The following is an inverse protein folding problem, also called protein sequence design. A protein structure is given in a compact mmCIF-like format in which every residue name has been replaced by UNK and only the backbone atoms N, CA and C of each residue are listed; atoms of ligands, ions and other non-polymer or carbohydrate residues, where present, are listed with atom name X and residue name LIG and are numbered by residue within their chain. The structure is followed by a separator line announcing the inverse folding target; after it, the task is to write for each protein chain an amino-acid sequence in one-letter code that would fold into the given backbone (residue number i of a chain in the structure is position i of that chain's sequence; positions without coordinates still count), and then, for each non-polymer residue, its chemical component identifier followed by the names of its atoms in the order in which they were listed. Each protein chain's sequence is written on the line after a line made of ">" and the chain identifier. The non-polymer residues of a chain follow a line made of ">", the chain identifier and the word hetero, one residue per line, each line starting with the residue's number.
data_IF_081537845061
#
_entry.id   IF_081537845061
#
_cell.length_a   1.000
_cell.length_b   1.000
_cell.length_c   1.000
_cell.angle_alpha   90.00
_cell.angle_beta   90.00
_cell.angle_gamma   90.00
#
_symmetry.space_group_name_H-M   'P 1'
#
loop_
_entity.id
_entity.type
_entity.pdbx_description
1 polymer ?
#
# COMPACT_ATOMS: atom_id res chain seq x y z
N UNK A 1 11.24 20.57 11.05
CA UNK A 1 10.46 20.15 11.62
C UNK A 1 8.99 20.62 11.09
N UNK A 2 7.78 19.77 11.38
CA UNK A 2 6.59 19.51 10.26
C UNK A 2 5.96 20.40 11.41
N UNK A 3 5.19 21.33 10.95
CA UNK A 3 4.21 22.47 11.46
C UNK A 3 3.03 21.36 11.98
N UNK A 4 2.58 20.75 10.73
CA UNK A 4 1.50 19.93 11.09
C UNK A 4 1.03 19.25 12.39
N UNK A 5 2.21 18.61 13.29
CA UNK A 5 1.69 18.05 14.89
C UNK A 5 0.97 19.52 15.30
N UNK A 6 1.63 20.73 15.20
CA UNK A 6 0.99 21.58 16.07
C UNK A 6 -0.69 22.22 16.03
N UNK A 7 -1.19 21.76 14.28
CA UNK A 7 -2.66 21.58 13.70
C UNK A 7 -3.05 20.39 14.20
N UNK A 8 -2.85 19.41 14.95
CA UNK A 8 -3.70 17.80 15.33
C UNK A 8 -3.28 17.85 16.39
N UNK A 9 -4.17 16.78 16.83
CA UNK A 9 -4.35 16.68 18.70
C UNK A 9 -3.34 16.11 19.38
N UNK A 10 -2.97 14.80 18.45
CA UNK A 10 -2.53 13.40 18.79
C UNK A 10 -0.97 13.04 17.80
N UNK A 11 -0.60 12.51 18.33
CA UNK A 11 1.30 12.04 17.72
C UNK A 11 0.90 11.35 16.25
N UNK A 12 0.05 9.97 16.92
CA UNK A 12 -0.44 9.19 15.34
C UNK A 12 -1.48 9.19 15.59
N UNK A 13 -2.20 8.48 14.33
CA UNK A 13 -3.30 7.86 14.06
C UNK A 13 -3.46 6.33 13.80
N UNK A 14 -4.12 5.38 14.70
CA UNK A 14 -4.13 3.92 14.27
C UNK A 14 -5.26 3.83 12.46
N UNK A 15 -4.07 3.34 11.77
CA UNK A 15 -4.44 3.22 10.84
C UNK A 15 -5.60 1.78 10.19
N UNK A 16 -6.52 1.17 9.54
CA UNK A 16 -7.33 0.38 9.33
C UNK A 16 -6.13 -1.05 9.83
N UNK A 17 -5.23 -1.28 9.19
CA UNK A 17 -4.45 -2.40 9.90
C UNK A 17 -4.13 -2.40 11.49
N UNK A 18 -4.38 -1.45 11.95
CA UNK A 18 -3.89 -1.30 13.59
C UNK A 18 -2.67 -0.77 13.35
N UNK A 19 -1.66 -0.26 12.69
CA UNK A 19 -0.86 -0.10 12.97
C UNK A 19 -0.40 1.88 13.43
N UNK A 20 0.24 2.14 14.37
CA UNK A 20 0.37 3.77 14.42
C UNK A 20 0.74 4.40 13.45
N UNK A 21 0.32 5.53 12.66
CA UNK A 21 1.27 6.37 12.08
C UNK A 21 1.32 7.94 12.40
N UNK A 22 2.27 8.06 12.20
CA UNK A 22 2.83 9.47 12.88
C UNK A 22 2.67 10.98 11.98
N UNK A 23 1.50 11.99 12.72
CA UNK A 23 0.94 12.81 11.83
C UNK A 23 2.40 13.64 11.21
N UNK A 24 3.53 13.85 11.70
CA UNK A 24 4.25 14.94 11.03
C UNK A 24 4.62 13.59 9.96
N UNK A 25 4.41 12.50 9.96
CA UNK A 25 4.83 11.86 8.20
C UNK A 25 3.44 12.28 7.19
N UNK A 26 2.65 12.65 7.58
CA UNK A 26 2.29 13.15 6.42
C UNK A 26 1.87 14.28 5.55
N UNK A 27 3.52 14.67 5.03
CA UNK A 27 4.04 15.81 4.62
C UNK A 27 3.56 16.32 3.26
N UNK A 28 2.79 15.13 2.32
CA UNK A 28 2.68 15.39 0.55
C UNK A 28 0.96 14.80 0.95
N UNK A 29 0.55 14.37 -0.51
CA UNK A 29 -0.73 14.26 -0.72
C UNK A 29 -0.49 12.82 -1.06
N UNK A 30 0.96 11.90 -1.18
CA UNK A 30 1.31 10.56 -1.14
C UNK A 30 1.10 10.06 0.14
N UNK A 31 0.78 10.44 0.66
CA UNK A 31 0.78 9.75 2.12
C UNK A 31 -1.07 10.00 2.38
N UNK A 32 -1.51 10.60 1.32
CA UNK A 32 -2.94 10.12 1.27
C UNK A 32 -3.26 8.89 0.46
N UNK A 33 -2.23 8.39 -0.51
CA UNK A 33 -2.26 7.45 -1.11
C UNK A 33 -2.61 8.12 -2.66
N UNK A 34 -2.68 9.37 -2.48
CA UNK A 34 -2.85 10.74 -3.64
C UNK A 34 -1.41 10.19 -4.85
N UNK A 35 -2.01 9.73 -6.21
CA UNK A 35 -1.09 9.35 -7.40
C UNK A 35 -1.18 10.74 -8.34
N UNK A 36 0.26 11.15 -8.31
CA UNK A 36 0.62 11.83 -9.96
C UNK A 36 0.30 11.31 -10.71
N UNK A 37 -0.32 12.10 -12.23
CA UNK A 37 -0.19 11.84 -13.43
C UNK A 37 -0.35 13.00 -13.84
N UNK A 38 -0.27 12.69 -15.74
CA UNK A 38 -0.29 14.13 -16.25
C UNK A 38 -1.17 15.29 -16.09
N UNK A 39 -2.30 14.73 -14.87
CA UNK A 39 -3.76 15.95 -14.54
C UNK A 39 -3.41 16.11 -12.80
N UNK A 40 -3.16 15.20 -12.51
CA UNK A 40 -2.57 15.25 -11.02
C UNK A 40 -1.68 15.66 -10.86
N UNK A 41 -1.22 16.31 -9.49
CA UNK A 41 0.20 15.97 -8.94
C UNK A 41 -0.04 16.84 -7.43
N UNK A 42 0.13 15.80 -6.59
CA UNK A 42 0.08 16.07 -4.75
C UNK A 42 1.21 15.83 -3.75
N UNK A 43 2.62 16.37 -5.16
CA UNK A 43 4.14 16.56 -4.23
C UNK A 43 3.89 17.60 -3.20
N UNK A 44 3.55 18.73 -3.47
CA UNK A 44 3.21 19.86 -2.57
C UNK A 44 2.82 19.13 -1.05
N UNK A 45 3.54 20.58 -0.13
CA UNK A 45 3.50 20.26 1.25
C UNK A 45 2.13 20.40 1.60
N UNK A 46 1.79 19.46 2.31
CA UNK A 46 0.66 19.71 2.78
C UNK A 46 0.47 20.78 3.85
N UNK A 47 -0.81 21.21 4.19
CA UNK A 47 -1.41 22.54 4.80
C UNK A 47 -2.14 21.69 6.25
N UNK A 48 -1.84 22.43 7.73
CA UNK A 48 -2.50 22.19 8.37
C UNK A 48 -3.52 23.23 8.43
N UNK A 49 -4.72 22.76 9.11
CA UNK A 49 -6.14 23.93 9.29
C UNK A 49 -6.70 23.18 10.44
N UNK A 50 -7.25 24.32 11.04
CA UNK A 50 -7.85 24.14 12.37
C UNK A 50 -8.74 25.13 12.23
N UNK A 51 -10.29 24.55 12.24
CA UNK A 51 -11.65 24.92 11.76
C UNK A 51 -12.07 25.92 13.09
N UNK A 52 -13.13 26.76 12.87
CA UNK A 52 -13.51 27.79 14.10
C UNK A 52 -14.48 26.57 15.18
N UNK A 53 -14.66 25.74 14.95
CA UNK A 53 -14.88 24.63 16.11
C UNK A 53 -14.28 23.95 16.72
N UNK A 54 -12.87 24.19 16.17
CA UNK A 54 -11.88 23.44 17.21
C UNK A 54 -11.02 22.14 16.41
N UNK A 55 -11.95 21.82 14.65
CA UNK A 55 -11.84 20.53 14.32
C UNK A 55 -10.55 20.82 13.53
N UNK A 56 -9.54 19.69 13.47
CA UNK A 56 -8.00 19.48 12.72
C UNK A 56 -8.32 19.07 11.32
N UNK A 57 -7.48 19.84 10.66
CA UNK A 57 -7.80 18.96 9.30
C UNK A 57 -6.41 18.91 8.87
N UNK A 58 -5.92 18.16 8.01
CA UNK A 58 -4.58 18.33 7.28
C UNK A 58 -4.69 17.80 5.49
N UNK A 59 -5.01 18.94 4.50
CA UNK A 59 -5.25 19.30 3.22
C UNK A 59 -3.99 18.99 2.48
N UNK A 60 -4.15 18.03 1.14
CA UNK A 60 -3.05 18.51 0.34
C UNK A 60 -3.95 18.66 -1.00
N UNK A 61 -3.36 19.89 -1.56
CA UNK A 61 -3.95 19.95 -2.78
C UNK A 61 -3.21 19.60 -4.50
N UNK A 62 -4.06 19.54 -5.77
CA UNK A 62 -3.62 19.31 -6.88
C UNK A 62 -2.43 20.23 -7.51
N UNK A 63 -1.77 20.70 -7.66
CA UNK A 63 -1.16 21.58 -7.98
C UNK A 63 -1.70 21.87 -9.59
N UNK A 64 -2.00 20.82 -10.11
CA UNK A 64 -2.31 20.76 -11.58
C UNK A 64 -3.85 21.27 -11.89
N UNK A 65 -4.90 21.36 -10.93
CA UNK A 65 -5.58 22.16 -11.03
C UNK A 65 -5.73 23.45 -11.04
N UNK A 66 -6.99 24.09 -12.13
CA UNK A 66 -6.66 24.91 -12.60
C UNK A 66 -7.30 26.17 -10.91
N UNK A 67 -6.90 27.38 -11.11
CA UNK A 67 -7.58 28.27 -10.17
C UNK A 67 -9.00 28.55 -10.19
N UNK A 68 -9.58 28.69 -9.19
CA UNK A 68 -10.91 28.86 -8.68
C UNK A 68 -11.46 29.95 -9.43
N UNK A 69 -12.45 30.55 -9.89
CA UNK A 69 -13.04 31.85 -10.32
C UNK A 69 -13.71 31.91 -9.36
N UNK A 70 -13.04 33.10 -8.80
CA UNK A 70 -13.79 33.98 -7.52
C UNK A 70 -15.23 33.91 -7.89
N UNK A 71 -15.69 34.19 -8.26
CA UNK A 71 -17.37 34.73 -9.25
C UNK A 71 -17.81 33.80 -9.66
N UNK A 72 -17.44 32.37 -10.01
CA UNK A 72 -17.75 31.02 -10.82
C UNK A 72 -18.54 30.16 -9.60
N UNK A 73 -19.93 30.00 -9.19
CA UNK A 73 -20.16 29.22 -8.88
C UNK A 73 -20.51 27.66 -9.22
N UNK A 74 -19.99 26.90 -8.18
CA UNK A 74 -19.46 25.64 -8.91
C UNK A 74 -20.67 24.35 -8.17
N UNK A 75 -21.27 24.40 -9.19
CA UNK A 75 -22.64 23.44 -8.86
C UNK A 75 -22.08 21.63 -8.27
N UNK A 76 -22.78 21.60 -6.94
CA UNK A 76 -22.35 19.99 -6.86
C UNK A 76 -23.36 19.12 -7.74
N UNK A 77 -23.16 18.09 -8.04
CA UNK A 77 -24.06 16.77 -7.93
C UNK A 77 -24.34 16.20 -6.68
N UNK A 78 -25.89 15.70 -6.92
CA UNK A 78 -26.28 15.20 -5.22
C UNK A 78 -26.96 13.38 -5.96
N UNK A 79 -26.71 12.72 -4.46
CA UNK A 79 -26.93 11.16 -4.46
C UNK A 79 -27.88 11.49 -3.38
N UNK A 80 -28.96 11.18 -2.88
CA UNK A 80 -29.80 10.83 -1.89
C UNK A 80 -29.56 11.96 -1.15
N UNK A 81 -29.61 13.54 -1.37
CA UNK A 81 -29.80 14.34 -1.07
C UNK A 81 -27.96 14.77 -0.23
N UNK A 82 -27.46 14.11 -0.89
CA UNK A 82 -25.65 14.39 -0.44
C UNK A 82 -24.69 15.03 -1.25
N UNK A 83 -24.37 15.99 -1.27
CA UNK A 83 -23.03 16.37 -2.50
C UNK A 83 -22.06 14.86 -2.68
N UNK A 84 -22.23 14.42 -3.97
CA UNK A 84 -21.38 13.50 -4.59
C UNK A 84 -20.01 14.27 -5.15
N UNK A 85 -20.22 14.80 -6.82
CA UNK A 85 -19.01 15.65 -6.75
C UNK A 85 -19.00 16.90 -6.87
N UNK A 86 -18.06 17.80 -7.46
CA UNK A 86 -18.15 19.35 -8.44
C UNK A 86 -16.90 19.00 -9.15
N UNK A 87 -16.76 19.70 -9.82
CA UNK A 87 -15.41 20.23 -10.61
C UNK A 87 -14.34 20.76 -9.96
N UNK A 88 -14.32 20.76 -8.60
CA UNK A 88 -12.93 21.40 -7.97
C UNK A 88 -12.93 20.10 -6.70
N UNK A 89 -13.40 18.82 -6.63
CA UNK A 89 -13.67 18.36 -5.35
C UNK A 89 -12.65 17.44 -5.75
N UNK A 90 -12.22 17.05 -6.92
CA UNK A 90 -10.78 16.47 -7.20
C UNK A 90 -9.62 16.80 -6.90
N UNK A 91 -9.64 18.36 -7.05
CA UNK A 91 -8.54 19.37 -6.74
C UNK A 91 -8.02 19.19 -4.96
N UNK A 92 -8.79 18.68 -4.40
CA UNK A 92 -8.22 18.51 -2.89
C UNK A 92 -8.69 16.93 -2.80
N UNK A 93 -7.39 16.45 -1.69
CA UNK A 93 -7.40 15.42 -0.66
C UNK A 93 -7.40 15.87 0.91
N UNK A 94 -7.88 15.54 1.71
CA UNK A 94 -8.19 15.73 3.26
C UNK A 94 -8.04 14.69 4.57
N UNK A 95 -7.73 14.91 5.58
CA UNK A 95 -8.14 14.50 6.62
C UNK A 95 -8.27 14.69 7.88
N UNK A 96 -9.67 14.58 8.24
CA UNK A 96 -10.02 15.14 9.43
C UNK A 96 -10.03 14.34 10.84
N UNK A 97 -9.81 15.23 11.75
CA UNK A 97 -10.32 14.57 13.21
C UNK A 97 -12.01 14.72 13.09
N UNK A 98 -12.77 14.05 13.29
CA UNK A 98 -14.22 14.18 13.55
C UNK A 98 -14.84 13.82 14.79
N UNK A 99 -13.88 13.17 15.62
CA UNK A 99 -14.25 12.98 17.11
C UNK A 99 -14.17 13.40 18.48
N UNK A 100 -12.66 14.34 18.32
CA UNK A 100 -12.54 15.31 19.49
C UNK A 100 -12.61 14.66 21.12
N UNK A 101 -12.09 13.23 21.26
CA UNK A 101 -12.14 12.48 22.55
C UNK A 101 -11.93 11.23 23.00
N UNK A 102 -11.36 10.52 22.04
CA UNK A 102 -11.19 9.23 22.31
C UNK A 102 -9.52 8.90 21.53
N UNK A 103 -8.51 8.22 22.40
CA UNK A 103 -6.89 8.26 21.77
C UNK A 103 -7.00 6.33 21.92
N UNK A 104 -6.36 5.81 20.76
CA UNK A 104 -5.76 6.71 20.21
C UNK A 104 -6.91 7.06 18.65
N UNK A 105 -6.79 7.99 17.76
CA UNK A 105 -7.36 8.41 16.77
C UNK A 105 -7.81 7.04 15.72
N UNK A 106 -8.78 6.22 15.37
CA UNK A 106 -8.74 5.17 14.30
C UNK A 106 -9.31 6.10 13.22
N UNK A 107 -8.73 5.91 11.86
CA UNK A 107 -8.82 6.13 10.48
C UNK A 107 -10.40 5.09 10.46
N UNK A 108 -11.24 5.47 9.52
CA UNK A 108 -12.51 5.37 9.29
C UNK A 108 -13.39 5.24 10.80
N UNK A 109 -13.18 5.50 12.19
CA UNK A 109 -13.81 5.77 12.98
C UNK A 109 -13.73 7.23 13.48
N UNK A 110 -12.63 7.82 13.86
CA UNK A 110 -12.66 9.48 14.69
C UNK A 110 -11.64 10.09 13.20
N UNK A 111 -11.25 9.53 12.66
CA UNK A 111 -10.32 10.49 11.44
C UNK A 111 -11.30 9.82 9.69
N UNK A 112 -11.52 11.00 9.18
CA UNK A 112 -12.39 11.26 7.82
C UNK A 112 -11.84 11.04 6.91
N UNK A 113 -11.78 10.82 6.20
CA UNK A 113 -10.98 10.72 4.79
C UNK A 113 -12.14 11.48 3.67
N UNK A 114 -11.36 12.70 3.22
CA UNK A 114 -12.14 13.17 1.61
C UNK A 114 -11.39 13.59 0.24
N UNK A 115 -11.91 12.49 -0.46
CA UNK A 115 -10.89 12.19 -1.49
C UNK A 115 -9.37 11.54 -1.83
N UNK A 116 -9.53 11.49 -0.15
CA UNK A 116 -7.90 10.63 -0.02
C UNK A 116 -8.07 8.75 -0.45
N UNK A 117 -7.22 8.30 -0.75
CA UNK A 117 -7.22 6.78 -1.31
C UNK A 117 -7.07 6.29 -0.05
N UNK A 118 -6.43 6.77 0.78
CA UNK A 118 -6.25 6.44 1.65
C UNK A 118 -5.27 7.25 3.00
N UNK A 119 -4.87 6.55 4.15
CA UNK A 119 -3.57 7.01 5.13
C UNK A 119 -2.08 6.31 5.35
N UNK A 120 -1.09 6.87 5.54
CA UNK A 120 -0.33 6.70 5.66
C UNK A 120 0.75 6.06 4.64
N UNK A 121 1.82 5.50 4.50
CA UNK A 121 2.84 5.48 3.33
C UNK A 121 2.14 4.35 2.11
N UNK A 122 2.58 4.71 0.99
CA UNK A 122 2.57 3.41 0.35
C UNK A 122 3.71 2.51 0.53
N UNK A 123 4.52 3.53 1.06
CA UNK A 123 5.60 2.39 1.27
C UNK A 123 5.33 1.59 2.56
N UNK A 124 5.45 0.21 2.84
CA UNK A 124 5.41 -0.62 4.05
C UNK A 124 7.13 -1.20 4.04
N UNK A 125 7.83 -1.66 2.98
CA UNK A 125 8.74 -1.89 2.96
C UNK A 125 9.80 -0.68 1.83
N UNK A 126 10.60 -0.39 2.09
CA UNK A 126 12.30 0.10 1.14
C UNK A 126 13.26 -0.69 1.47
N UNK A 127 13.70 -0.40 0.22
CA UNK A 127 14.73 -1.23 0.02
C UNK A 127 15.93 -0.36 -0.74
N UNK A 128 16.70 -0.90 -0.16
CA UNK A 128 18.54 -0.18 -0.84
C UNK A 128 18.34 0.56 -1.94
N UNK A 129 17.68 -0.70 -3.16
CA UNK A 129 17.42 -0.21 -4.18
C UNK A 129 16.97 1.12 -4.65
N UNK A 130 16.28 1.48 -3.79
CA UNK A 130 14.96 3.02 -3.95
C UNK A 130 13.27 2.28 -3.86
N UNK A 131 13.51 1.13 -4.57
CA UNK A 131 12.06 0.21 -4.20
C UNK A 131 11.39 0.21 -3.26
N UNK A 132 9.96 0.34 -3.01
CA UNK A 132 9.18 0.78 -2.11
C UNK A 132 7.71 -0.47 -2.38
N UNK A 133 6.99 -0.69 -1.33
CA UNK A 133 6.29 -1.74 -1.54
C UNK A 133 5.33 -1.48 -0.40
N UNK A 134 4.14 -2.10 -0.63
CA UNK A 134 2.61 -1.80 -0.21
C UNK A 134 2.64 -2.59 0.84
N UNK A 135 2.01 -2.25 2.11
CA UNK A 135 1.82 -3.35 3.39
C UNK A 135 1.06 -4.60 2.29
N UNK A 136 1.47 -6.00 3.08
CA UNK A 136 1.09 -7.13 2.36
C UNK A 136 -0.33 -7.66 2.87
N UNK A 137 -0.93 -7.95 1.96
CA UNK A 137 -2.52 -8.34 1.77
C UNK A 137 -2.27 -10.23 1.30
N UNK A 138 -3.37 -10.81 1.55
CA UNK A 138 -3.64 -11.58 1.28
C UNK A 138 -4.55 -11.40 0.04
N UNK A 139 -4.14 -12.24 -1.01
CA UNK A 139 -5.01 -12.01 -2.69
C UNK A 139 -6.37 -13.27 -2.60
N UNK A 140 -7.42 -12.40 -3.50
CA UNK A 140 -8.98 -13.02 -3.44
C UNK A 140 -8.44 -13.29 -5.02
N UNK A 141 -8.35 -14.71 -4.62
CA UNK A 141 -8.05 -15.57 -6.35
C UNK A 141 -9.04 -15.16 -7.50
N UNK A 142 -8.25 -14.92 -8.42
CA UNK A 142 -8.83 -14.59 -9.91
C UNK A 142 -9.65 -15.90 -10.08
N UNK A 143 -10.85 -15.79 -11.20
CA UNK A 143 -11.26 -17.18 -11.56
C UNK A 143 -11.01 -17.11 -12.70
N UNK A 144 -10.80 -18.30 -13.08
CA UNK A 144 -9.68 -18.99 -14.84
C UNK A 144 -10.30 -18.19 -15.76
N UNK A 145 -11.67 -17.81 -15.71
CA UNK A 145 -12.20 -16.93 -16.88
C UNK A 145 -12.17 -15.09 -16.50
N UNK A 146 -12.02 -14.75 -15.38
CA UNK A 146 -11.50 -13.50 -14.98
C UNK A 146 -9.73 -13.20 -15.02
N UNK A 147 -9.25 -14.28 -15.35
CA UNK A 147 -7.73 -14.48 -15.53
C UNK A 147 -7.53 -14.21 -17.38
N UNK A 148 -7.82 -15.43 -17.96
CA UNK A 148 -7.84 -15.64 -19.34
C UNK A 148 -8.73 -13.90 -19.68
N UNK A 149 -9.83 -13.42 -19.77
CA UNK A 149 -9.95 -12.37 -19.70
C UNK A 149 -9.32 -10.91 -19.10
N UNK A 150 -8.15 -10.94 -19.26
CA UNK A 150 -7.42 -9.70 -18.54
C UNK A 150 -5.56 -10.15 -18.43
N UNK A 151 -5.77 -11.76 -18.77
CA UNK A 151 -4.25 -11.82 -18.86
C UNK A 151 -3.15 -10.42 -19.70
N UNK A 152 -3.35 -10.28 -20.54
CA UNK A 152 -2.51 -9.80 -21.72
C UNK A 152 -2.36 -8.46 -20.71
N UNK A 153 -3.22 -7.54 -20.40
CA UNK A 153 -3.18 -6.45 -19.55
C UNK A 153 -2.33 -6.73 -18.48
N UNK A 154 -2.49 -8.08 -17.55
CA UNK A 154 -1.91 -7.97 -16.26
C UNK A 154 -0.74 -8.55 -16.75
N UNK A 155 0.01 -9.10 -17.90
CA UNK A 155 1.46 -9.30 -18.32
C UNK A 155 1.59 -10.88 -18.12
N UNK A 156 0.38 -11.66 -17.29
CA UNK A 156 0.10 -13.07 -17.42
C UNK A 156 0.28 -13.72 -18.43
N UNK A 157 1.04 -15.28 -18.54
CA UNK A 157 1.22 -15.60 -19.48
C UNK A 157 0.15 -16.79 -20.25
N UNK A 158 -0.17 -17.46 -19.14
CA UNK A 158 -1.15 -18.28 -19.12
C UNK A 158 -2.17 -18.27 -17.75
N UNK A 159 -3.29 -18.97 -17.70
CA UNK A 159 -4.38 -19.34 -16.75
C UNK A 159 -4.80 -20.57 -16.59
N UNK A 160 -4.36 -21.29 -15.92
CA UNK A 160 -4.29 -22.34 -15.34
C UNK A 160 -5.32 -23.11 -14.45
N UNK A 161 -6.27 -22.33 -13.64
CA UNK A 161 -6.56 -22.74 -12.81
C UNK A 161 -8.02 -21.90 -12.30
N UNK A 162 -9.42 -22.71 -11.70
CA UNK A 162 -10.47 -21.39 -11.81
C UNK A 162 -10.36 -21.44 -10.49
N UNK A 163 -9.01 -21.55 -9.25
CA UNK A 163 -8.74 -20.43 -8.22
C UNK A 163 -7.03 -20.57 -8.42
N UNK A 164 -7.17 -18.80 -8.96
CA UNK A 164 -5.76 -18.49 -9.33
C UNK A 164 -5.35 -17.51 -8.19
N UNK A 165 -4.89 -17.66 -6.82
CA UNK A 165 -4.53 -16.45 -5.78
C UNK A 165 -3.47 -15.62 -6.41
N UNK A 166 -2.68 -16.61 -7.11
CA UNK A 166 -1.39 -15.46 -7.60
C UNK A 166 -1.91 -14.38 -8.65
N UNK A 167 -2.59 -14.71 -9.78
CA UNK A 167 -3.42 -13.78 -10.62
C UNK A 167 -4.18 -13.18 -10.05
N UNK A 168 -4.76 -12.82 -8.52
CA UNK A 168 -5.25 -12.48 -7.83
C UNK A 168 -4.40 -11.42 -7.46
N UNK A 169 -3.14 -11.94 -7.08
CA UNK A 169 -2.53 -10.66 -6.38
C UNK A 169 -1.64 -9.62 -7.79
N UNK A 170 -1.53 -10.50 -9.02
CA UNK A 170 -1.25 -9.93 -9.99
C UNK A 170 -2.13 -8.85 -10.47
N UNK A 171 -3.58 -8.65 -10.07
CA UNK A 171 -4.63 -8.38 -10.74
C UNK A 171 -4.63 -7.23 -9.15
N UNK A 172 -4.38 -7.15 -8.18
CA UNK A 172 -4.47 -6.04 -6.52
C UNK A 172 -2.95 -5.07 -7.45
N UNK A 173 -2.36 -5.90 -8.12
CA UNK A 173 -1.29 -5.03 -7.86
C UNK A 173 -0.88 -4.10 -9.53
N UNK A 174 -2.20 -4.91 -10.25
CA UNK A 174 -1.99 -3.61 -11.55
C UNK A 174 -1.34 -4.49 -12.48
N UNK A 175 -0.58 -5.82 -12.28
CA UNK A 175 -0.06 -6.68 -13.49
C UNK A 175 1.26 -7.03 -12.93
N UNK A 176 2.05 -8.00 -13.86
CA UNK A 176 2.94 -8.80 -12.86
C UNK A 176 4.19 -7.90 -12.53
N UNK A 177 4.71 -6.77 -12.89
CA UNK A 177 5.53 -6.04 -13.28
C UNK A 177 5.77 -5.22 -11.97
N UNK A 178 4.50 -5.58 -11.43
CA UNK A 178 4.33 -4.48 -9.71
C UNK A 178 4.26 -5.03 -8.72
N UNK A 179 4.92 -6.68 -9.60
CA UNK A 179 4.88 -7.52 -7.89
C UNK A 179 6.35 -7.64 -7.36
N UNK A 180 7.24 -7.96 -6.05
CA UNK A 180 8.56 -7.74 -6.05
C UNK A 180 9.36 -9.29 -7.06
N UNK A 181 10.38 -9.12 -7.23
CA UNK A 181 11.19 -10.06 -8.13
C UNK A 181 11.38 -10.94 -6.96
N UNK A 182 12.02 -11.95 -7.05
CA UNK A 182 12.49 -13.15 -6.19
C UNK A 182 13.64 -12.13 -5.77
N UNK A 183 14.80 -11.53 -6.78
CA UNK A 183 15.52 -10.85 -6.06
C UNK A 183 14.97 -9.41 -5.19
N UNK A 184 14.27 -8.90 -5.13
CA UNK A 184 13.58 -8.34 -4.25
C UNK A 184 13.38 -8.95 -3.19
N UNK A 185 12.75 -10.58 -3.10
CA UNK A 185 12.51 -10.53 -1.79
C UNK A 185 13.48 -11.68 -0.95
N UNK A 186 14.63 -11.70 -2.01
CA UNK A 186 15.99 -12.07 -1.61
C UNK A 186 16.44 -10.60 -0.66
N UNK A 187 16.20 -9.58 -1.29
CA UNK A 187 16.99 -8.41 -0.35
C UNK A 187 16.21 -8.13 0.98
N UNK A 188 14.51 -8.65 0.47
CA UNK A 188 13.97 -8.82 1.97
C UNK A 188 14.51 -9.54 2.68
N UNK A 189 14.10 -10.57 2.64
CA UNK A 189 15.47 -11.75 3.42
C UNK A 189 16.67 -11.29 4.40
N UNK A 190 17.47 -10.95 3.60
CA UNK A 190 18.80 -10.07 4.19
C UNK A 190 18.32 -9.43 4.70
N UNK A 191 17.17 -8.25 5.04
CA UNK A 191 16.78 -7.65 6.10
C UNK A 191 16.04 -7.99 7.42
N UNK A 192 15.99 -9.04 7.49
CA UNK A 192 15.07 -9.58 8.60
C UNK A 192 16.03 -10.58 9.25
N UNK A 193 16.56 -11.19 8.87
CA UNK A 193 17.83 -12.14 9.18
C UNK A 193 19.27 -11.86 9.93
N UNK A 194 19.43 -11.75 11.39
CA UNK A 194 20.85 -11.48 11.63
C UNK A 194 22.09 -11.80 10.60
N UNK A 195 22.51 -10.25 10.84
CA UNK A 195 23.64 -10.41 10.27
C UNK A 195 24.17 -9.73 8.99
N UNK A 196 22.87 -9.67 8.13
CA UNK A 196 22.14 -9.08 6.95
C UNK A 196 22.57 -10.67 5.31
N UNK A 197 22.45 -11.61 6.26
CA UNK A 197 23.02 -12.38 5.00
C UNK A 197 22.66 -11.96 3.72
N UNK A 198 24.12 -12.21 2.98
CA UNK A 198 23.70 -12.69 1.24
C UNK A 198 22.26 -13.69 0.71
N UNK A 199 21.29 -13.32 0.27
CA UNK A 199 20.53 -14.10 -0.26
C UNK A 199 19.96 -13.85 -1.65
N UNK A 200 20.50 -14.86 -2.31
CA UNK A 200 20.55 -14.53 -3.87
C UNK A 200 18.93 -14.99 -4.45
N UNK A 201 18.48 -14.35 -6.02
CA UNK A 201 17.09 -14.76 -5.96
C UNK A 201 16.38 -16.08 -6.09
N UNK A 202 17.57 -17.40 -6.18
CA UNK A 202 16.53 -18.48 -6.02
C UNK A 202 17.78 -19.30 -5.04
N UNK A 203 18.16 -18.83 -4.13
CA UNK A 203 18.70 -19.74 -3.08
C UNK A 203 17.81 -20.42 -1.81
N UNK A 204 18.51 -21.32 -1.69
CA UNK A 204 18.04 -22.04 -0.19
C UNK A 204 19.28 -21.27 0.35
N UNK A 205 19.03 -20.64 1.91
CA UNK A 205 20.06 -20.15 2.75
C UNK A 205 19.16 -20.73 4.18
N UNK A 206 20.20 -21.14 4.62
CA UNK A 206 20.24 -22.31 5.88
C UNK A 206 21.03 -21.75 7.12
N UNK A 207 20.82 -22.08 8.74
CA UNK A 207 21.40 -21.44 9.21
C UNK A 207 21.59 -20.34 9.58
N UNK A 208 20.19 -19.65 9.78
CA UNK A 208 19.99 -18.00 9.69
C UNK A 208 19.43 -17.85 11.40
N UNK A 209 19.45 -16.62 11.75
CA UNK A 209 18.71 -16.51 12.73
C UNK A 209 17.88 -15.52 12.28
N UNK A 210 16.67 -15.83 13.00
CA UNK A 210 15.89 -14.83 12.71
C UNK A 210 15.40 -13.73 13.95
N UNK A 211 15.15 -12.72 13.64
CA UNK A 211 15.23 -11.54 14.96
C UNK A 211 13.89 -11.25 15.19
N UNK A 212 13.16 -11.86 16.31
CA UNK A 212 11.82 -11.35 16.24
C UNK A 212 11.88 -9.93 16.08
N UNK A 213 10.28 -9.54 15.76
CA UNK A 213 10.05 -8.17 15.26
C UNK A 213 10.18 -7.51 14.55
N UNK A 214 11.46 -8.05 13.40
CA UNK A 214 12.25 -6.91 12.11
C UNK A 214 11.16 -7.75 11.08
N UNK A 215 10.02 -8.63 10.89
CA UNK A 215 9.52 -8.59 10.03
C UNK A 215 8.34 -7.99 10.26
N UNK A 216 7.73 -8.34 11.43
CA UNK A 216 6.45 -7.32 11.84
C UNK A 216 6.80 -5.77 11.95
N UNK A 217 7.78 -5.54 12.39
CA UNK A 217 8.70 -3.58 11.58
C UNK A 217 7.90 -3.63 10.42
N UNK A 218 8.30 -4.39 9.22
CA UNK A 218 8.38 -4.21 7.91
C UNK A 218 6.93 -4.85 7.26
N UNK A 219 5.72 -4.82 8.45
CA UNK A 219 4.27 -4.55 8.51
C UNK A 219 4.51 -6.39 7.80
N UNK A 220 4.96 -6.80 7.86
CA UNK A 220 5.13 -8.87 7.75
C UNK A 220 4.75 -9.94 8.84
N UNK A 221 3.72 -10.76 8.41
CA UNK A 221 3.92 -11.69 9.61
C UNK A 221 5.38 -12.21 10.52
N UNK A 222 4.79 -13.00 11.64
CA UNK A 222 5.99 -13.87 12.25
C UNK A 222 5.77 -15.53 12.24
N UNK A 223 6.30 -16.28 12.92
CA UNK A 223 7.90 -15.96 12.72
C UNK A 223 8.20 -17.10 11.32
N UNK A 224 6.62 -17.55 10.53
CA UNK A 224 6.42 -18.25 9.20
C UNK A 224 5.83 -17.71 8.21
N UNK A 225 6.36 -17.45 7.23
CA UNK A 225 5.33 -16.88 6.23
C UNK A 225 5.27 -16.91 4.36
N UNK A 226 5.33 -15.95 3.66
CA UNK A 226 5.21 -16.80 1.68
C UNK A 226 4.90 -15.53 1.25
N UNK A 227 5.54 -14.93 0.20
CA UNK A 227 5.64 -14.03 -0.09
C UNK A 227 5.40 -14.26 -1.55
N UNK A 228 4.41 -14.01 -2.33
CA UNK A 228 4.73 -14.41 -3.83
C UNK A 228 5.58 -13.53 -4.94
N UNK A 229 5.83 -13.86 -5.61
CA UNK A 229 7.19 -13.05 -6.41
C UNK A 229 6.00 -12.57 -7.98
N UNK A 230 6.15 -11.66 -8.93
CA UNK A 230 5.83 -11.22 -9.96
C UNK A 230 6.49 -12.32 -11.00
N UNK A 231 7.11 -12.97 -10.98
CA UNK A 231 7.99 -14.06 -11.27
C UNK A 231 7.03 -15.41 -11.84
N UNK A 232 6.41 -15.75 -12.89
CA UNK A 232 6.23 -17.09 -13.33
C UNK A 232 7.09 -17.86 -13.52
N UNK A 233 6.64 -19.31 -12.78
CA UNK A 233 7.97 -20.15 -12.60
C UNK A 233 7.35 -21.07 -13.98
N UNK A 234 8.22 -22.74 -14.10
CA UNK A 234 7.67 -23.52 -15.28
C UNK A 234 6.16 -23.79 -15.36
N UNK A 235 5.59 -24.60 -16.29
CA UNK A 235 4.22 -24.34 -16.54
C UNK A 235 3.03 -23.69 -15.70
N UNK A 236 2.55 -24.02 -14.81
CA UNK A 236 1.13 -23.66 -14.01
C UNK A 236 1.95 -23.11 -13.00
N UNK A 237 2.78 -22.76 -12.79
CA UNK A 237 3.70 -22.18 -11.22
C UNK A 237 3.65 -20.56 -11.32
N UNK A 238 4.36 -20.44 -10.51
CA UNK A 238 4.85 -18.83 -9.74
C UNK A 238 5.69 -19.35 -8.65
N UNK A 239 6.91 -18.09 -8.70
CA UNK A 239 7.64 -18.51 -7.98
C UNK A 239 7.63 -17.43 -6.67
N UNK A 240 7.46 -18.20 -5.39
CA UNK A 240 7.51 -17.45 -4.65
C UNK A 240 8.64 -17.13 -3.12
N UNK A 241 8.68 -16.87 -2.28
CA UNK A 241 9.91 -16.84 -1.09
C UNK A 241 9.22 -17.57 0.08
N UNK A 242 9.54 -18.51 0.85
CA UNK A 242 9.47 -18.70 2.46
C UNK A 242 10.21 -18.37 3.20
N UNK A 243 10.03 -17.88 4.33
CA UNK A 243 10.69 -17.46 5.35
C UNK A 243 10.12 -18.27 6.40
N UNK A 244 11.44 -18.80 7.19
CA UNK A 244 11.27 -19.52 8.68
C UNK A 244 12.29 -19.49 9.71
N UNK A 245 12.50 -19.50 10.63
CA UNK A 245 13.12 -18.88 11.98
C UNK A 245 14.56 -19.65 11.36
N UNK A 246 14.94 -20.39 10.98
CA UNK A 246 16.46 -20.74 10.36
C UNK A 246 16.75 -21.20 8.94
N UNK A 247 15.66 -20.67 8.33
CA UNK A 247 16.33 -20.98 6.65
C UNK A 247 15.24 -19.82 6.13
N UNK A 248 15.65 -19.70 4.67
CA UNK A 248 14.46 -18.97 3.74
C UNK A 248 14.97 -20.05 2.44
N UNK A 249 13.52 -19.68 1.82
CA UNK A 249 13.96 -20.76 0.41
C UNK A 249 13.24 -19.84 -0.86
N UNK A 250 13.39 -20.26 -2.09
CA UNK A 250 12.94 -19.88 -3.26
C UNK A 250 12.38 -20.98 -3.82
N UNK A 251 11.05 -20.79 -4.22
CA UNK A 251 9.84 -22.46 -4.43
C UNK A 251 9.06 -22.00 -5.57
N UNK A 252 9.04 -22.45 -6.82
CA UNK A 252 8.20 -22.73 -7.45
C UNK A 252 7.25 -23.85 -7.69
N UNK A 253 7.26 -24.71 -6.59
CA UNK A 253 7.44 -25.99 -6.54
C UNK A 253 5.25 -26.25 -6.21
N UNK A 254 4.92 -25.49 -5.68
CA UNK A 254 3.18 -24.85 -4.87
C UNK A 254 2.78 -24.05 -6.15
N UNK A 255 1.34 -25.03 -6.12
CA UNK A 255 0.45 -24.09 -7.51
C UNK A 255 -0.14 -22.82 -7.07
N UNK A 256 -0.56 -22.30 -8.39
CA UNK A 256 -1.35 -20.70 -7.97
C UNK A 256 -1.91 -21.00 -6.97
N UNK A 257 -2.85 -21.89 -6.82
CA UNK A 257 -4.28 -21.89 -5.75
C UNK A 257 -4.21 -22.03 -4.07
N UNK A 258 -2.55 -21.30 -3.92
CA UNK A 258 -2.22 -21.19 -2.13
C UNK A 258 -2.94 -20.19 -2.21
N UNK A 259 -3.53 -20.28 -0.98
CA UNK A 259 -4.50 -18.72 -0.50
C UNK A 259 -3.47 -18.25 0.88
N UNK A 260 -2.72 -19.13 1.58
CA UNK A 260 -1.85 -18.86 2.86
C UNK A 260 -0.55 -17.89 2.17
N UNK A 261 -0.38 -17.93 0.92
CA UNK A 261 0.87 -17.20 0.27
C UNK A 261 0.18 -15.51 0.13
N UNK A 262 1.35 -14.27 0.88
CA UNK A 262 0.87 -13.23 0.63
C UNK A 262 1.18 -12.56 -0.78
N UNK A 263 0.98 -11.09 -0.61
CA UNK A 263 1.43 -10.78 -1.42
C UNK A 263 1.63 -9.17 -1.43
N UNK A 264 2.27 -8.22 -1.90
CA UNK A 264 2.44 -6.92 -1.81
C UNK A 264 2.97 -6.12 -3.46
N UNK A 265 2.54 -4.84 -3.69
CA UNK A 265 2.86 -4.92 -4.47
C UNK A 265 4.25 -3.31 -4.55
N UNK A 266 4.29 -2.92 -6.00
CA UNK A 266 5.48 -1.66 -5.76
C UNK A 266 4.93 -0.81 -5.72
N UNK A 267 5.30 0.29 -4.57
CA UNK A 267 4.33 1.57 -4.39
C UNK A 267 4.86 2.84 -5.29
N UNK A 268 4.15 3.70 -5.21
CA UNK A 268 4.78 5.19 -5.78
C UNK A 268 5.61 5.84 -5.13
#
# INVERSE_FOLDING_TARGET
>A
SSKLRECWPYDTITLKDGKEYEVTKLQTGKQFQMKDSETADYSSPNIGIITGDGTPMILSYNTKCEALDPVKTYSWSTEDNKPVTNATSNCVAAVFEINGKKKPNKQNEDVALFNANGLGSSCAIKLDNGKCFTSVFTPTPLTKAECEARKSELGIKECYYDNDYWAGAVKQCGGVNNLPTMADLGKIASAIYEGNPTVGAYNIVKNLTYISGTATSLGLPEPTFYLWSGEEGLDNRAYRRGFYPTYTYSDDYNSRIYSGVQAFCLGD
#
